data_IF_504610122777
#
_entry.id   IF_504610122777
#
_cell.length_a   1.000
_cell.length_b   1.000
_cell.length_c   1.000
_cell.angle_alpha   90.00
_cell.angle_beta   90.00
_cell.angle_gamma   90.00
#
_symmetry.space_group_name_H-M   'P 1'
#
loop_
_entity.id
_entity.type
_entity.pdbx_description
1 polymer ?
#
# COMPACT_ATOMS: atom_id res chain seq x y z
N UNK A 1 -0.71 28.22 -17.67
CA UNK A 1 -0.92 26.71 -17.51
C UNK A 1 0.13 25.88 -17.31
N UNK A 2 1.83 26.45 -17.66
CA UNK A 2 2.84 25.59 -17.50
C UNK A 2 3.01 25.98 -15.98
N UNK A 3 2.67 27.15 -15.46
CA UNK A 3 2.68 27.64 -14.29
C UNK A 3 2.40 26.87 -13.28
N UNK A 4 0.82 26.05 -13.03
CA UNK A 4 0.18 25.36 -12.28
C UNK A 4 0.38 24.17 -12.36
N UNK A 5 1.49 23.57 -13.75
CA UNK A 5 1.59 22.38 -13.60
C UNK A 5 3.52 22.19 -12.66
N UNK A 6 3.84 23.30 -12.63
CA UNK A 6 5.60 23.74 -12.21
C UNK A 6 4.75 23.79 -10.64
N UNK A 7 4.18 24.73 -10.33
CA UNK A 7 3.94 24.60 -9.00
C UNK A 7 3.24 23.15 -8.22
N UNK A 8 2.90 22.39 -8.89
CA UNK A 8 2.35 21.18 -8.51
C UNK A 8 3.65 20.29 -8.43
N UNK A 9 4.37 20.25 -9.54
CA UNK A 9 5.65 19.53 -9.35
C UNK A 9 6.67 20.09 -8.32
N UNK A 10 6.47 20.98 -8.47
CA UNK A 10 7.98 21.96 -7.27
C UNK A 10 6.88 20.98 -5.32
N UNK A 11 5.60 21.52 -5.54
CA UNK A 11 5.45 21.21 -4.11
C UNK A 11 5.35 19.50 -4.37
N UNK A 12 5.29 19.07 -4.84
CA UNK A 12 5.71 17.46 -4.57
C UNK A 12 6.76 17.12 -4.30
N UNK A 13 7.51 17.75 -4.35
CA UNK A 13 9.10 17.20 -4.76
C UNK A 13 9.73 18.06 -3.16
N UNK A 14 8.84 19.04 -2.54
CA UNK A 14 8.97 19.76 -1.22
C UNK A 14 8.11 18.88 -0.25
N UNK A 15 7.16 18.19 -0.76
CA UNK A 15 6.44 17.49 0.38
C UNK A 15 7.06 16.37 0.94
N UNK A 16 7.36 16.46 2.21
CA UNK A 16 8.21 14.48 2.85
C UNK A 16 7.08 13.77 2.32
N UNK A 17 7.97 12.53 1.75
CA UNK A 17 7.76 11.14 1.64
C UNK A 17 6.45 10.84 2.93
N UNK A 18 5.45 10.38 2.15
CA UNK A 18 4.24 9.89 3.17
C UNK A 18 4.83 8.00 3.44
N UNK A 19 4.89 7.96 4.99
CA UNK A 19 5.32 6.52 5.12
C UNK A 19 4.28 6.52 6.26
N UNK A 20 4.07 4.59 5.71
CA UNK A 20 2.56 4.22 6.61
C UNK A 20 2.22 2.93 5.97
N UNK A 21 0.84 2.67 6.16
CA UNK A 21 0.11 1.67 5.18
C UNK A 21 -0.77 1.96 4.58
N UNK A 22 -0.55 0.70 3.17
CA UNK A 22 -1.88 1.49 2.76
C UNK A 22 -2.48 0.49 2.29
N UNK A 23 -3.83 0.03 1.49
CA UNK A 23 -4.36 -0.54 1.20
C UNK A 23 -4.85 -0.99 -0.55
N UNK A 24 -4.96 -2.32 -1.09
CA UNK A 24 -5.91 -2.26 -1.93
C UNK A 24 -6.98 -2.83 -2.16
N UNK A 25 -7.98 -2.19 -2.16
CA UNK A 25 -9.14 -2.73 -2.08
C UNK A 25 -10.43 -3.20 -2.86
N UNK A 26 -10.46 -4.48 -3.13
CA UNK A 26 -11.31 -5.15 -3.84
C UNK A 26 -12.84 -4.81 -3.32
N UNK A 27 -13.11 -3.67 -3.91
CA UNK A 27 -15.06 -2.96 -3.67
C UNK A 27 -16.18 -4.30 -3.93
N UNK A 28 -15.88 -5.38 -5.11
CA UNK A 28 -17.15 -5.98 -5.29
C UNK A 28 -16.67 -7.41 -4.17
N UNK A 29 -15.62 -7.40 -3.86
CA UNK A 29 -15.83 -8.76 -2.95
C UNK A 29 -14.98 -8.38 -1.48
N UNK A 30 -14.50 -7.16 -1.39
CA UNK A 30 -14.50 -6.78 -0.05
C UNK A 30 -13.10 -7.41 0.18
N UNK A 31 -12.49 -8.11 -0.40
CA UNK A 31 -10.66 -8.65 -0.05
C UNK A 31 -9.71 -7.16 -0.16
N UNK A 32 -8.78 -7.42 0.69
CA UNK A 32 -7.93 -6.60 0.39
C UNK A 32 -6.32 -6.88 0.58
N UNK A 33 -5.55 -6.23 0.17
CA UNK A 33 -3.74 -6.08 0.53
C UNK A 33 -3.33 -5.03 1.14
N UNK A 34 -3.15 -5.34 2.69
CA UNK A 34 -2.11 -4.26 3.21
C UNK A 34 -0.88 -4.45 2.62
N UNK A 35 -0.23 -3.39 2.15
CA UNK A 35 0.63 -3.00 2.46
C UNK A 35 1.45 -1.44 2.81
N UNK A 36 3.25 -1.68 3.09
CA UNK A 36 3.65 -0.86 4.06
C UNK A 36 4.86 -0.11 3.00
N UNK A 37 5.45 0.96 3.25
CA UNK A 37 6.57 1.83 2.92
C UNK A 37 6.78 2.89 3.61
N UNK A 38 7.88 3.06 3.26
CA UNK A 38 8.85 4.70 3.51
C UNK A 38 7.83 5.88 2.48
N UNK A 39 7.33 4.97 0.83
CA UNK A 39 7.24 6.23 0.19
C UNK A 39 5.59 5.40 -0.15
N UNK A 40 4.87 5.66 0.42
CA UNK A 40 3.42 4.82 0.33
C UNK A 40 2.81 5.16 -1.17
N UNK A 41 2.62 6.48 -1.46
CA UNK A 41 2.13 6.91 -3.26
C UNK A 41 2.28 6.18 -3.79
N UNK A 42 4.10 6.34 -3.74
CA UNK A 42 4.82 5.13 -4.64
C UNK A 42 4.73 4.04 -4.63
N UNK A 43 4.70 3.22 -3.22
CA UNK A 43 4.42 2.06 -3.15
C UNK A 43 3.36 1.44 -4.19
N UNK A 44 2.09 2.37 -3.62
CA UNK A 44 0.59 1.90 -4.09
C UNK A 44 0.20 2.27 -5.84
N UNK A 45 1.04 3.08 -6.26
CA UNK A 45 1.33 3.30 -8.15
C UNK A 45 1.99 2.48 -8.15
N UNK A 46 2.96 1.90 -7.86
CA UNK A 46 4.26 0.34 -8.34
C UNK A 46 2.61 -0.81 -8.54
N UNK A 47 2.08 -0.71 -6.81
CA UNK A 47 1.08 -2.19 -7.37
C UNK A 47 0.20 -2.22 -8.38
N UNK A 48 -0.51 -0.66 -8.83
CA UNK A 48 -1.55 -0.23 -9.86
C UNK A 48 -0.81 -0.76 -11.31
N UNK A 49 0.62 0.10 -11.75
CA UNK A 49 1.59 -0.37 -12.41
C UNK A 49 1.70 -1.82 -12.58
N UNK A 50 1.84 -2.57 -11.79
CA UNK A 50 2.06 -4.19 -11.81
C UNK A 50 0.92 -4.67 -12.40
N UNK A 51 -0.58 -4.69 -11.69
CA UNK A 51 -1.91 -4.77 -11.87
C UNK A 51 -1.73 -4.57 -13.64
N UNK A 52 -1.93 -3.62 -14.00
CA UNK A 52 -1.88 -3.10 -15.25
C UNK A 52 -1.24 -3.99 -16.39
N UNK A 53 0.07 -4.63 -15.82
CA UNK A 53 0.91 -4.73 -16.86
C UNK A 53 0.54 -6.54 -17.30
N UNK A 54 -0.23 -7.35 -16.31
CA UNK A 54 -0.35 -8.43 -15.51
C UNK A 54 0.66 -9.07 -14.96
N UNK A 55 1.17 -8.12 -14.06
CA UNK A 55 2.88 -8.84 -13.73
C UNK A 55 2.94 -8.88 -12.14
N UNK A 56 1.70 -8.59 -11.32
CA UNK A 56 1.71 -8.86 -9.89
C UNK A 56 2.13 -10.20 -9.38
N UNK A 57 2.96 -10.28 -8.13
CA UNK A 57 3.25 -10.80 -7.66
C UNK A 57 2.04 -11.75 -6.81
N UNK A 58 1.17 -11.09 -6.51
CA UNK A 58 -0.14 -11.75 -5.73
C UNK A 58 -1.04 -12.15 -7.30
N UNK A 59 -1.12 -13.42 -7.11
CA UNK A 59 -1.51 -14.10 -7.99
C UNK A 59 -2.91 -13.81 -7.89
N UNK A 60 -3.71 -14.42 -6.87
CA UNK A 60 -5.28 -13.92 -6.46
C UNK A 60 -5.95 -12.46 -7.15
N UNK A 61 -4.85 -11.54 -6.56
CA UNK A 61 -5.34 -10.22 -7.09
C UNK A 61 -4.97 -10.15 -8.43
N UNK A 62 -4.32 -10.61 -9.10
CA UNK A 62 -4.00 -9.87 -10.56
C UNK A 62 -5.10 -10.91 -11.19
N UNK A 63 -5.73 -12.13 -10.93
CA UNK A 63 -6.84 -12.26 -11.45
C UNK A 63 -8.35 -12.03 -11.07
N UNK A 64 -8.55 -11.81 -10.35
CA UNK A 64 -9.45 -10.46 -9.82
C UNK A 64 -9.89 -9.48 -10.44
N UNK A 65 -8.48 -9.05 -10.65
CA UNK A 65 -8.16 -7.67 -11.19
C UNK A 65 -8.31 -7.33 -13.39
N UNK A 66 -7.93 -9.17 -13.39
CA UNK A 66 -8.69 -8.76 -15.04
C UNK A 66 -9.47 -9.58 -15.46
N UNK A 67 -10.63 -10.02 -14.43
CA UNK A 67 -11.68 -10.60 -14.50
C UNK A 67 -12.78 -9.34 -14.28
N UNK A 68 -12.31 -8.56 -13.01
CA UNK A 68 -13.59 -7.66 -13.02
C UNK A 68 -13.27 -5.85 -12.94
N UNK A 69 -11.98 -5.99 -13.80
CA UNK A 69 -11.31 -4.66 -14.54
C UNK A 69 -11.04 -3.50 -13.41
N UNK A 70 -10.37 -2.59 -13.49
CA UNK A 70 -9.78 -1.46 -12.75
C UNK A 70 -10.54 -0.61 -11.71
N UNK A 71 -11.37 -0.72 -12.24
CA UNK A 71 -12.88 0.16 -11.28
C UNK A 71 -13.27 -0.47 -10.01
N UNK A 72 -12.87 -1.93 -10.25
CA UNK A 72 -13.87 -2.46 -8.96
C UNK A 72 -12.53 -2.30 -8.03
N UNK A 73 -11.35 -1.58 -8.12
CA UNK A 73 -10.34 -1.84 -7.03
C UNK A 73 -10.04 -0.20 -7.08
N UNK A 74 -9.87 -0.01 -5.48
CA UNK A 74 -8.95 1.20 -5.14
C UNK A 74 -8.37 0.98 -4.09
N UNK A 75 -7.50 2.26 -4.16
CA UNK A 75 -6.07 2.37 -3.63
C UNK A 75 -5.67 3.77 -2.65
N UNK A 76 -5.69 3.11 -1.10
CA UNK A 76 -6.03 3.64 -0.54
C UNK A 76 -5.18 4.21 1.01
N UNK A 77 -4.74 5.17 1.59
CA UNK A 77 -3.71 5.65 2.55
C UNK A 77 -5.07 4.95 3.75
N UNK A 78 -4.39 4.32 4.68
CA UNK A 78 -4.89 3.71 6.09
C UNK A 78 -4.09 4.67 7.01
N UNK A 79 -3.28 5.03 7.02
CA UNK A 79 -2.48 5.11 8.41
C UNK A 79 -1.08 5.58 7.72
N UNK A 80 -0.37 6.98 8.45
CA UNK A 80 0.73 7.59 7.96
C UNK A 80 1.73 7.54 9.86
N UNK A 81 2.84 7.54 8.86
CA UNK A 81 3.85 7.58 10.26
C UNK A 81 4.58 9.27 10.03
N UNK A 82 4.64 9.90 11.30
CA UNK A 82 5.07 11.36 11.38
C UNK A 82 6.81 10.98 11.95
N UNK A 83 7.57 11.04 10.68
CA UNK A 83 8.80 10.79 11.15
C UNK A 83 9.58 11.41 12.29
N UNK A 84 10.49 10.93 12.92
CA UNK A 84 10.80 11.69 14.15
C UNK A 84 12.30 12.72 13.46
N UNK A 85 12.53 13.59 14.40
CA UNK A 85 13.11 14.65 13.46
C UNK A 85 14.91 13.89 13.89
N UNK A 86 15.10 12.90 14.75
CA UNK A 86 16.64 13.00 15.19
C UNK A 86 16.96 12.11 14.38
N UNK A 87 18.37 12.41 14.30
CA UNK A 87 19.29 12.14 13.12
C UNK A 87 19.35 10.21 12.87
N UNK A 88 19.47 9.68 13.79
CA UNK A 88 19.70 7.88 13.72
C UNK A 88 17.85 7.72 14.11
N UNK A 89 17.40 8.17 13.81
CA UNK A 89 15.81 7.66 13.63
C UNK A 89 15.56 6.82 12.13
N UNK A 90 15.25 5.01 12.89
CA UNK A 90 15.20 4.61 11.74
C UNK A 90 13.20 4.11 11.72
N UNK A 91 12.90 4.12 10.34
CA UNK A 91 11.32 4.04 10.99
C UNK A 91 10.75 2.68 10.37
N UNK A 92 12.01 2.03 10.38
CA UNK A 92 11.53 0.67 9.95
C UNK A 92 10.62 -0.17 11.33
N UNK A 93 10.96 -0.13 12.05
CA UNK A 93 10.39 -0.93 13.42
C UNK A 93 8.76 -0.21 13.72
N UNK A 94 8.93 0.96 13.32
CA UNK A 94 7.28 1.94 13.79
C UNK A 94 6.35 1.29 12.34
N UNK A 95 7.29 1.20 11.46
CA UNK A 95 6.16 1.03 10.07
C UNK A 95 5.64 -0.42 10.07
N UNK A 96 6.63 -2.06 10.60
CA UNK A 96 6.51 -2.52 11.19
C UNK A 96 5.47 -2.95 12.01
N UNK A 97 5.66 -2.08 13.19
CA UNK A 97 4.06 -2.13 13.88
C UNK A 97 3.24 -1.92 13.55
N UNK A 98 3.14 -0.90 12.77
CA UNK A 98 1.94 -0.33 12.15
C UNK A 98 1.07 -1.30 11.00
N UNK A 99 2.04 -1.56 10.29
CA UNK A 99 1.43 -2.84 9.74
C UNK A 99 0.73 -4.06 10.19
N UNK A 100 1.73 -4.60 11.30
CA UNK A 100 0.92 -5.75 12.15
C UNK A 100 0.11 -5.73 12.82
N UNK A 101 -0.78 -4.29 13.02
CA UNK A 101 -1.45 -3.63 13.65
C UNK A 101 -3.05 -3.61 13.13
N UNK A 102 -2.43 -3.11 11.68
CA UNK A 102 -3.48 -2.91 10.90
C UNK A 102 -4.10 -4.25 9.65
N UNK A 103 -3.18 -5.57 10.27
CA UNK A 103 -3.37 -6.73 9.50
C UNK A 103 -4.15 -7.57 10.30
N UNK A 104 -3.83 -7.30 11.76
CA UNK A 104 -4.74 -7.90 12.80
C UNK A 104 -5.85 -7.40 12.65
N UNK A 105 -6.43 -5.56 12.15
CA UNK A 105 -7.59 -4.97 12.36
C UNK A 105 -8.26 -5.77 11.61
N UNK A 106 -7.47 -5.74 10.22
CA UNK A 106 -8.60 -5.99 8.46
C UNK A 106 -8.48 -7.66 8.60
N UNK A 107 -7.60 -8.38 9.45
CA UNK A 107 -7.51 -9.61 8.92
C UNK A 107 -7.54 -10.47 7.06
N UNK A 108 -6.64 -9.18 6.50
CA UNK A 108 -6.87 -9.45 5.05
C UNK A 108 -5.90 -10.62 4.53
N UNK A 109 -5.64 -12.06 5.03
CA UNK A 109 -5.26 -12.65 5.12
C UNK A 109 -5.95 -13.78 4.17
N UNK A 110 -5.30 -14.35 3.37
CA UNK A 110 -5.99 -15.69 2.21
C UNK A 110 -6.71 -16.60 3.07
N UNK A 111 -7.78 -17.05 2.62
CA UNK A 111 -8.51 -17.02 1.43
C UNK A 111 -9.65 -15.95 1.43
N UNK A 112 -9.90 -15.17 2.15
CA UNK A 112 -10.29 -13.85 2.49
C UNK A 112 -9.69 -13.04 2.46
N UNK A 113 -8.40 -12.35 1.98
CA UNK A 113 -7.95 -11.74 1.72
C UNK A 113 -6.76 -11.93 0.54
N UNK A 114 -6.11 -10.97 0.38
CA UNK A 114 -4.78 -11.08 -0.61
C UNK A 114 -3.45 -11.70 0.24
N UNK A 115 -3.53 -10.69 1.41
CA UNK A 115 -2.05 -11.11 2.25
C UNK A 115 -1.73 -12.51 2.45
N UNK A 116 -0.86 -12.87 2.56
CA UNK A 116 -0.20 -13.99 2.59
C UNK A 116 -0.07 -13.97 4.45
N UNK A 117 -0.72 -15.49 5.05
CA UNK A 117 -1.14 -15.31 6.53
C UNK A 117 1.15 -15.55 6.96
N UNK A 118 1.14 -14.99 7.63
CA UNK A 118 2.85 -15.21 8.64
C UNK A 118 2.85 -16.48 8.62
N UNK A 119 3.97 -16.90 8.70
CA UNK A 119 4.66 -18.25 8.80
C UNK A 119 4.88 -18.19 10.38
N UNK A 120 4.08 -19.34 11.07
CA UNK A 120 4.21 -19.04 12.75
C UNK A 120 5.94 -19.41 13.07
N UNK A 121 6.53 -18.74 14.19
CA UNK A 121 7.59 -18.91 15.15
C UNK A 121 8.06 -20.48 15.36
N UNK A 122 7.25 -20.85 15.72
CA UNK A 122 7.59 -22.17 16.27
C UNK A 122 7.22 -23.16 15.48
N UNK A 123 6.22 -23.09 14.12
CA UNK A 123 5.76 -24.22 12.84
C UNK A 123 7.37 -24.62 11.71
#
# INVERSE_FOLDING_TARGET
>A
MSSDRKALIQQYKETPRTMGVGVVRNLASGKSLVVAGKDLPSLLNRHRAELRMNAHSVEALQLDWNMQGADAFAFEVLDTITPSKQPDYDPTSDLQTLEVLWLEKLSPFEPAGYNRRPKRADG
#
